data_IF_877769864410
#
_entry.id   IF_877769864410
#
_cell.length_a   1.000
_cell.length_b   1.000
_cell.length_c   1.000
_cell.angle_alpha   90.00
_cell.angle_beta   90.00
_cell.angle_gamma   90.00
#
_symmetry.space_group_name_H-M   'P 1'
#
loop_
_entity.id
_entity.type
_entity.pdbx_description
1 polymer ?
#
# COMPACT_ATOMS: atom_id res chain seq x y z
N UNK A 1 -34.28 -48.72 -52.78
CA UNK A 1 -32.92 -47.57 -52.51
C UNK A 1 -32.69 -48.04 -51.03
N UNK A 2 -31.83 -48.79 -50.54
CA UNK A 2 -32.01 -49.85 -49.21
C UNK A 2 -31.00 -49.71 -48.51
N UNK A 3 -30.33 -48.13 -47.95
CA UNK A 3 -29.31 -47.63 -47.28
C UNK A 3 -29.35 -48.27 -46.10
N UNK A 4 -28.00 -48.78 -45.75
CA UNK A 4 -27.22 -49.26 -44.19
C UNK A 4 -28.30 -49.35 -43.57
N UNK A 5 -28.57 -50.54 -43.10
CA UNK A 5 -28.80 -50.81 -41.53
C UNK A 5 -27.48 -51.94 -41.32
N UNK A 6 -26.66 -52.11 -40.21
CA UNK A 6 -25.96 -53.21 -39.65
C UNK A 6 -26.21 -54.06 -38.59
N UNK A 7 -26.52 -55.29 -39.02
CA UNK A 7 -27.61 -56.81 -38.62
C UNK A 7 -28.93 -56.23 -38.11
N UNK A 8 -29.36 -57.47 -37.40
CA UNK A 8 -30.93 -57.84 -37.09
C UNK A 8 -31.62 -56.55 -36.62
N UNK A 9 -30.93 -55.44 -35.76
CA UNK A 9 -31.74 -54.87 -34.65
C UNK A 9 -32.48 -54.16 -35.35
N UNK A 10 -33.56 -53.48 -34.69
CA UNK A 10 -34.62 -52.53 -35.18
C UNK A 10 -35.19 -51.60 -34.04
N UNK A 11 -34.94 -50.58 -34.25
CA UNK A 11 -35.20 -49.36 -33.19
C UNK A 11 -36.49 -49.93 -32.90
N UNK A 12 -37.04 -49.99 -31.48
CA UNK A 12 -37.99 -50.67 -30.80
C UNK A 12 -38.76 -49.25 -30.19
N UNK A 13 -40.02 -49.36 -30.82
CA UNK A 13 -41.07 -48.17 -30.43
C UNK A 13 -40.98 -48.38 -29.01
N UNK A 14 -40.52 -47.21 -28.30
CA UNK A 14 -40.74 -46.64 -27.03
C UNK A 14 -42.58 -46.74 -26.70
N UNK A 15 -42.74 -47.96 -25.72
CA UNK A 15 -44.34 -48.74 -25.55
C UNK A 15 -44.94 -47.29 -24.67
N UNK A 16 -44.63 -45.93 -24.77
CA UNK A 16 -45.60 -44.98 -24.12
C UNK A 16 -44.57 -43.76 -24.10
N UNK A 17 -45.14 -42.27 -23.80
CA UNK A 17 -44.35 -41.39 -23.93
C UNK A 17 -43.11 -41.03 -23.00
N UNK A 18 -41.96 -41.12 -23.16
CA UNK A 18 -40.98 -40.60 -22.12
C UNK A 18 -40.98 -39.24 -21.63
N UNK A 19 -40.22 -39.18 -20.38
CA UNK A 19 -40.20 -38.09 -19.29
C UNK A 19 -39.89 -37.14 -20.20
N UNK A 20 -38.79 -37.12 -21.12
CA UNK A 20 -37.94 -36.33 -22.05
C UNK A 20 -39.14 -35.68 -22.88
N UNK A 21 -40.44 -36.30 -23.58
CA UNK A 21 -41.28 -35.98 -24.23
C UNK A 21 -41.73 -34.77 -23.35
N UNK A 22 -42.13 -34.75 -22.16
CA UNK A 22 -42.95 -33.50 -21.75
C UNK A 22 -41.72 -32.61 -21.13
N UNK A 23 -42.46 -31.44 -21.52
CA UNK A 23 -41.51 -30.31 -20.55
C UNK A 23 -42.04 -30.30 -19.54
N UNK A 24 -41.46 -30.94 -18.35
CA UNK A 24 -41.60 -30.67 -16.97
C UNK A 24 -41.67 -29.12 -16.66
N UNK A 25 -42.52 -28.69 -15.89
CA UNK A 25 -42.59 -27.21 -15.70
C UNK A 25 -41.13 -27.08 -15.33
N UNK A 26 -40.23 -26.29 -15.95
CA UNK A 26 -39.42 -25.82 -15.72
C UNK A 26 -39.01 -25.76 -14.55
N UNK A 27 -37.66 -25.25 -13.85
CA UNK A 27 -37.36 -24.79 -12.34
C UNK A 27 -38.20 -23.49 -12.05
N UNK A 28 -38.97 -23.91 -11.14
CA UNK A 28 -40.87 -23.02 -10.72
C UNK A 28 -40.06 -21.51 -10.65
N UNK A 29 -38.95 -21.18 -10.90
CA UNK A 29 -37.83 -20.13 -10.72
C UNK A 29 -37.25 -20.40 -12.23
N UNK A 30 -37.11 -18.68 -12.83
CA UNK A 30 -36.50 -18.86 -13.56
C UNK A 30 -35.00 -18.28 -13.19
N UNK A 31 -33.64 -19.52 -13.10
CA UNK A 31 -32.86 -18.79 -13.00
C UNK A 31 -31.78 -18.00 -13.83
N UNK A 32 -31.77 -16.52 -13.41
CA UNK A 32 -30.98 -15.96 -14.92
C UNK A 32 -29.40 -16.51 -14.79
N UNK A 33 -29.14 -16.63 -15.82
CA UNK A 33 -28.01 -17.29 -16.48
C UNK A 33 -26.79 -16.10 -15.54
N UNK A 34 -25.52 -16.70 -15.53
CA UNK A 34 -24.76 -15.95 -14.54
C UNK A 34 -23.43 -14.82 -15.76
N UNK A 35 -23.63 -15.60 -17.00
CA UNK A 35 -22.60 -15.14 -18.11
C UNK A 35 -22.79 -13.80 -18.63
N UNK A 36 -22.51 -12.93 -18.20
CA UNK A 36 -23.21 -11.12 -19.28
C UNK A 36 -23.47 -10.16 -18.24
N UNK A 37 -23.75 -10.71 -17.07
CA UNK A 37 -24.41 -9.76 -15.61
C UNK A 37 -25.63 -9.06 -16.36
N UNK A 38 -26.96 -9.03 -15.73
CA UNK A 38 -27.55 -8.90 -14.79
C UNK A 38 -28.41 -9.80 -14.17
N UNK A 39 -28.75 -9.35 -13.24
CA UNK A 39 -29.41 -10.11 -11.82
C UNK A 39 -28.36 -10.79 -11.37
N UNK A 40 -27.46 -9.92 -10.18
CA UNK A 40 -26.46 -11.06 -9.42
C UNK A 40 -27.52 -11.70 -8.08
N UNK A 41 -27.36 -13.00 -8.04
CA UNK A 41 -27.69 -13.98 -7.57
C UNK A 41 -27.49 -13.99 -6.11
N UNK A 42 -28.17 -13.26 -4.75
CA UNK A 42 -27.69 -12.64 -3.53
C UNK A 42 -27.24 -14.06 -2.88
N UNK A 43 -27.14 -15.41 -3.28
CA UNK A 43 -26.64 -16.50 -2.74
C UNK A 43 -25.06 -16.59 -2.89
N UNK A 44 -24.86 -15.66 -3.85
CA UNK A 44 -23.11 -15.90 -4.27
C UNK A 44 -22.24 -14.68 -4.11
N UNK A 45 -21.41 -15.19 -2.84
CA UNK A 45 -20.85 -13.62 -2.69
C UNK A 45 -19.68 -13.70 -3.50
N UNK A 46 -19.70 -12.81 -4.44
CA UNK A 46 -18.51 -11.93 -5.34
C UNK A 46 -17.11 -11.84 -4.65
N UNK A 47 -15.97 -12.37 -5.17
CA UNK A 47 -15.35 -12.33 -4.63
C UNK A 47 -14.75 -10.47 -4.92
N UNK A 48 -13.81 -9.86 -4.35
CA UNK A 48 -13.83 -8.50 -4.53
C UNK A 48 -13.37 -8.12 -5.53
N UNK A 49 -13.56 -6.91 -6.58
CA UNK A 49 -12.42 -6.94 -7.51
C UNK A 49 -11.13 -6.43 -7.05
N UNK A 50 -10.66 -7.21 -6.97
CA UNK A 50 -9.23 -6.63 -7.39
C UNK A 50 -8.52 -5.70 -8.71
N UNK A 51 -8.93 -4.43 -9.04
CA UNK A 51 -8.04 -3.39 -9.58
C UNK A 51 -6.51 -3.62 -9.07
N UNK A 52 -6.10 -4.07 -10.00
CA UNK A 52 -4.24 -4.11 -10.39
C UNK A 52 -4.47 -2.35 -10.27
N UNK A 53 -3.84 -1.42 -9.18
CA UNK A 53 -4.46 0.38 -10.15
C UNK A 53 -3.04 0.48 -11.36
N UNK A 54 -3.51 0.50 -12.28
CA UNK A 54 -2.86 0.95 -13.32
C UNK A 54 -3.00 2.45 -13.28
N UNK A 55 -1.57 2.97 -13.11
CA UNK A 55 -0.60 4.15 -13.09
C UNK A 55 -1.08 4.76 -11.86
N UNK A 56 -0.42 5.64 -11.88
CA UNK A 56 0.22 6.69 -10.54
C UNK A 56 -1.13 7.52 -11.09
N UNK A 57 -1.79 8.11 -9.80
CA UNK A 57 -2.65 9.32 -9.60
C UNK A 57 -1.75 10.36 -9.96
N UNK A 58 -2.35 10.79 -11.27
CA UNK A 58 -1.42 12.69 -10.97
C UNK A 58 -1.37 12.96 -10.03
N UNK A 59 0.20 13.12 -9.09
CA UNK A 59 0.27 13.48 -7.69
C UNK A 59 -1.09 14.27 -7.68
N UNK A 60 -1.42 14.58 -6.93
CA UNK A 60 -2.41 15.92 -6.36
C UNK A 60 -1.77 17.00 -5.65
N UNK A 61 -1.08 17.46 -6.75
CA UNK A 61 -0.34 18.77 -5.82
C UNK A 61 -0.62 19.75 -4.50
N UNK A 62 -1.32 19.07 -4.04
CA UNK A 62 -1.84 19.69 -2.79
C UNK A 62 -3.77 19.26 -3.22
N UNK A 63 -3.67 18.25 -1.95
CA UNK A 63 -5.23 17.97 -1.50
C UNK A 63 -5.17 17.25 -0.22
N UNK A 64 -4.46 18.38 0.66
CA UNK A 64 -5.01 17.93 2.15
C UNK A 64 -6.09 18.77 2.35
N UNK A 65 -6.99 18.74 3.39
CA UNK A 65 -7.57 20.19 3.92
C UNK A 65 -6.83 20.74 4.97
N UNK A 66 -5.89 21.56 4.82
CA UNK A 66 -5.13 22.00 5.73
C UNK A 66 -5.58 22.40 7.02
N UNK A 67 -4.71 22.61 8.06
CA UNK A 67 -5.45 23.41 9.22
C UNK A 67 -6.48 24.65 8.95
N UNK A 68 -7.74 24.46 9.22
CA UNK A 68 -8.38 25.57 8.98
C UNK A 68 -7.92 26.84 10.05
N UNK A 69 -6.72 26.44 10.64
CA UNK A 69 -6.38 27.68 11.55
C UNK A 69 -4.98 27.84 11.32
N UNK A 70 -4.31 28.97 11.45
CA UNK A 70 -2.70 29.00 11.59
C UNK A 70 -2.05 28.34 12.34
N UNK A 71 -1.29 27.75 12.46
CA UNK A 71 -0.43 26.84 13.44
C UNK A 71 1.27 27.26 13.59
N UNK A 72 1.15 28.07 14.33
CA UNK A 72 2.99 28.56 14.82
C UNK A 72 3.90 27.55 14.37
N UNK A 73 5.27 27.72 13.25
CA UNK A 73 6.02 26.98 12.95
C UNK A 73 6.27 26.26 13.63
N UNK A 74 6.70 27.30 15.48
CA UNK A 74 7.75 26.82 15.92
C UNK A 74 6.76 25.58 17.17
N UNK A 75 5.55 25.55 16.92
CA UNK A 75 5.62 24.11 17.72
C UNK A 75 6.02 22.96 17.43
N UNK A 76 5.90 22.01 18.26
CA UNK A 76 6.60 20.76 18.28
C UNK A 76 5.69 19.50 18.72
N UNK A 77 5.40 18.26 18.92
CA UNK A 77 4.92 17.41 19.47
C UNK A 77 4.89 17.70 21.01
N UNK A 78 5.88 18.38 21.99
CA UNK A 78 5.96 18.40 23.61
C UNK A 78 5.56 20.11 23.69
N UNK A 79 4.79 20.89 22.63
CA UNK A 79 5.00 22.16 22.82
C UNK A 79 5.69 23.04 22.07
N UNK A 80 5.99 24.64 22.31
CA UNK A 80 6.51 25.16 21.50
C UNK A 80 7.99 25.10 22.17
N UNK A 81 8.84 25.01 20.68
CA UNK A 81 10.16 25.01 20.42
C UNK A 81 11.03 26.55 20.92
N UNK A 82 11.75 25.90 22.17
CA UNK A 82 12.76 27.25 22.30
C UNK A 82 13.86 26.88 22.06
N UNK A 83 14.56 27.34 21.66
CA UNK A 83 16.11 27.31 21.48
C UNK A 83 16.89 27.09 22.45
N UNK A 84 17.98 26.10 22.76
CA UNK A 84 18.52 26.19 23.75
C UNK A 84 19.68 26.93 23.52
N UNK A 85 18.92 27.68 25.06
CA UNK A 85 20.62 28.99 25.72
C UNK A 85 21.71 28.34 25.94
N UNK A 86 22.89 28.72 25.25
CA UNK A 86 24.22 28.53 24.61
C UNK A 86 24.95 29.17 26.29
N UNK A 87 25.20 28.88 27.06
CA UNK A 87 26.32 29.32 28.23
C UNK A 87 27.44 29.74 27.40
N UNK A 88 27.81 30.51 27.55
CA UNK A 88 29.37 31.25 26.90
C UNK A 88 30.31 30.38 28.64
N UNK A 89 31.13 29.85 28.36
CA UNK A 89 31.87 29.70 29.33
C UNK A 89 32.83 30.28 29.40
N UNK A 90 33.69 31.28 30.54
CA UNK A 90 34.47 31.83 30.26
C UNK A 90 35.98 31.15 29.83
N UNK A 91 36.82 32.01 29.31
CA UNK A 91 38.17 31.41 28.87
C UNK A 91 38.50 30.59 30.21
N UNK A 92 39.19 29.15 30.59
CA UNK A 92 40.08 28.66 31.91
C UNK A 92 41.88 29.72 31.69
N UNK A 93 41.82 30.33 32.66
CA UNK A 93 42.99 31.21 33.10
C UNK A 93 44.35 30.38 32.64
N UNK A 94 45.01 30.04 31.75
CA UNK A 94 46.33 29.99 31.29
C UNK A 94 46.96 30.30 32.51
N UNK A 95 47.64 29.57 33.47
CA UNK A 95 48.41 30.40 34.12
C UNK A 95 50.22 29.56 33.22
N UNK A 96 50.57 30.52 32.77
CA UNK A 96 51.90 29.99 31.53
C UNK A 96 53.06 29.83 32.38
N UNK A 97 53.12 28.01 32.52
CA UNK A 97 54.00 27.84 33.39
C UNK A 97 55.50 27.39 33.06
N UNK A 98 55.54 27.92 31.57
CA UNK A 98 57.13 28.08 31.00
C UNK A 98 56.94 29.18 30.17
N UNK A 99 57.77 30.45 30.92
CA UNK A 99 58.40 31.00 30.77
C UNK A 99 59.72 31.01 29.82
N UNK A 100 59.58 31.33 28.30
CA UNK A 100 60.81 31.16 27.50
C UNK A 100 61.34 32.04 27.34
N UNK A 101 62.86 31.84 27.65
CA UNK A 101 63.51 33.52 27.89
C UNK A 101 63.61 33.76 26.26
N UNK A 102 63.59 35.14 26.52
CA UNK A 102 63.69 35.84 24.82
C UNK A 102 65.23 35.45 24.29
N UNK A 103 65.59 36.05 23.38
CA UNK A 103 66.70 35.36 22.13
C UNK A 103 67.77 35.95 22.91
N UNK A 104 67.64 37.11 24.14
CA UNK A 104 68.50 37.68 24.69
C UNK A 104 68.90 37.37 25.72
N UNK A 105 68.15 36.53 26.16
CA UNK A 105 68.50 36.57 28.06
C UNK A 105 68.89 34.96 28.02
N UNK A 106 69.86 34.71 27.22
CA UNK A 106 70.65 33.38 27.51
C UNK A 106 71.77 33.59 28.19
N UNK A 107 72.23 33.31 29.08
CA UNK A 107 73.28 33.17 30.16
C UNK A 107 74.29 32.31 29.75
N UNK A 108 75.11 31.99 29.85
CA UNK A 108 76.21 30.87 29.74
C UNK A 108 76.98 31.09 31.05
N UNK A 109 76.68 29.76 31.84
CA UNK A 109 77.14 29.97 33.08
C UNK A 109 78.83 29.01 32.92
N UNK A 110 79.75 30.29 32.63
CA UNK A 110 81.49 29.18 32.20
C UNK A 110 81.58 28.38 33.93
N UNK A 111 81.96 27.23 34.22
CA UNK A 111 82.13 26.90 35.27
C UNK A 111 83.60 26.48 35.37
N UNK A 112 84.07 27.46 36.36
CA UNK A 112 85.69 27.34 36.84
C UNK A 112 86.20 26.30 36.68
#
# INVERSE_FOLDING_TARGET
MDGAWVGTWRPHRPRGPIAAQFTSPGPKYSIPGTTGYLAHSPIKTKAPVCIFRGDKHPMAENCSPGPRYYVQPSITRTGKYEAPAQYICGRPNVKMTKITPGPSEYHFSSTS
#
